data_IF_478053598993
#
_entry.id   IF_478053598993
#
_cell.length_a   1.000
_cell.length_b   1.000
_cell.length_c   1.000
_cell.angle_alpha   90.00
_cell.angle_beta   90.00
_cell.angle_gamma   90.00
#
_symmetry.space_group_name_H-M   'P 1'
#
loop_
_entity.id
_entity.type
_entity.pdbx_description
1 polymer ?
#
# COMPACT_ATOMS: atom_id res chain seq x y z
N UNK A 1 22.80 2.11 21.23
CA UNK A 1 22.21 3.28 20.05
C UNK A 1 22.20 4.44 20.51
N UNK A 2 22.56 5.32 19.56
CA UNK A 2 22.03 6.74 19.77
C UNK A 2 20.52 6.38 19.20
N UNK A 3 19.90 7.69 20.03
CA UNK A 3 18.41 7.92 19.54
C UNK A 3 17.93 8.22 18.06
N UNK A 4 18.63 8.85 17.45
CA UNK A 4 19.02 9.32 15.92
C UNK A 4 17.99 7.80 14.94
N UNK A 5 19.42 6.98 15.48
CA UNK A 5 19.50 5.27 15.12
C UNK A 5 17.94 4.64 15.40
N UNK A 6 17.69 4.33 16.84
CA UNK A 6 16.54 4.11 17.39
C UNK A 6 15.20 4.36 16.53
N UNK A 7 15.45 5.74 16.21
CA UNK A 7 13.93 6.57 15.54
C UNK A 7 14.03 5.77 13.94
N UNK A 8 15.37 5.99 13.30
CA UNK A 8 15.20 5.83 11.87
C UNK A 8 14.60 4.09 11.75
N UNK A 9 15.34 3.05 13.12
CA UNK A 9 14.61 1.68 12.55
C UNK A 9 13.59 1.75 13.27
N UNK A 10 12.88 2.66 13.93
CA UNK A 10 11.46 2.38 14.27
C UNK A 10 10.68 2.92 13.20
N UNK A 11 11.07 3.95 12.41
CA UNK A 11 10.34 4.20 10.90
C UNK A 11 10.47 3.06 10.09
N UNK A 12 11.50 2.38 10.17
CA UNK A 12 12.11 1.06 9.15
C UNK A 12 11.00 -0.02 9.26
N UNK A 13 10.79 -0.15 10.72
CA UNK A 13 9.54 -1.03 11.16
C UNK A 13 8.48 -1.09 10.76
N UNK A 14 7.51 0.90 11.10
CA UNK A 14 6.73 1.09 10.60
C UNK A 14 5.94 1.24 9.24
N UNK A 15 7.14 1.29 8.14
CA UNK A 15 7.06 1.17 6.88
C UNK A 15 7.01 -0.14 6.32
N UNK A 16 7.55 -1.15 7.00
CA UNK A 16 7.59 -2.68 6.90
C UNK A 16 6.15 -3.16 6.90
N UNK A 17 6.05 -2.74 8.39
CA UNK A 17 4.25 -3.10 8.58
C UNK A 17 3.48 -2.33 8.09
N UNK A 18 3.52 -1.39 7.05
CA UNK A 18 2.42 -0.82 6.75
C UNK A 18 2.31 -1.32 5.16
N UNK A 19 3.43 -1.57 4.49
CA UNK A 19 3.64 -2.43 2.82
C UNK A 19 2.88 -3.43 3.50
N UNK A 20 3.22 -4.31 4.81
CA UNK A 20 2.83 -5.56 4.54
C UNK A 20 1.10 -5.41 4.64
N UNK A 21 0.65 -4.86 5.62
CA UNK A 21 -0.88 -4.57 5.79
C UNK A 21 -1.42 -4.17 4.67
N UNK A 22 -0.48 -3.03 3.61
CA UNK A 22 -1.64 -2.75 2.70
C UNK A 22 -1.95 -4.29 1.72
N UNK A 23 -0.85 -4.73 1.28
CA UNK A 23 -1.06 -6.17 0.75
C UNK A 23 -2.04 -7.15 1.44
N UNK A 24 -2.22 -7.40 2.13
CA UNK A 24 -3.04 -8.11 3.14
C UNK A 24 -4.25 -7.46 2.89
N UNK A 25 -4.37 -6.41 3.60
CA UNK A 25 -5.88 -5.67 3.68
C UNK A 25 -6.19 -5.61 1.79
N UNK A 26 -5.39 -5.68 1.13
CA UNK A 26 -6.04 -5.74 -0.86
C UNK A 26 -6.65 -7.13 -0.96
N UNK A 27 -5.94 -8.14 -0.19
CA UNK A 27 -6.46 -9.37 -0.34
C UNK A 27 -7.86 -9.81 0.20
N UNK A 28 -7.45 -9.14 1.20
CA UNK A 28 -8.72 -9.38 2.16
C UNK A 28 -10.15 -8.98 2.14
N UNK A 29 -10.01 -7.31 1.85
CA UNK A 29 -10.71 -7.04 1.37
C UNK A 29 -11.35 -7.33 0.10
N UNK A 30 -10.95 -7.71 -0.88
CA UNK A 30 -10.94 -8.11 -2.17
C UNK A 30 -11.94 -9.47 -1.96
N UNK A 31 -11.14 -10.57 -1.16
CA UNK A 31 -11.86 -11.98 -0.81
C UNK A 31 -13.55 -11.13 0.05
N UNK A 32 -13.51 -10.80 0.94
CA UNK A 32 -15.10 -10.04 0.84
C UNK A 32 -15.66 -9.80 0.06
N UNK A 33 -15.60 -8.39 -0.76
CA UNK A 33 -16.48 -7.83 -1.36
C UNK A 33 -16.28 -8.37 -3.02
N UNK A 34 -15.49 -9.14 -3.11
CA UNK A 34 -15.68 -9.72 -4.94
C UNK A 34 -14.30 -10.81 -4.41
N UNK A 35 -15.44 -12.15 -4.04
CA UNK A 35 -14.55 -13.59 -3.98
C UNK A 35 -14.34 -13.90 -5.25
N UNK A 36 -15.51 -13.59 -6.09
CA UNK A 36 -15.45 -14.18 -7.15
C UNK A 36 -14.24 -14.03 -8.23
N UNK A 37 -12.88 -13.03 -8.24
CA UNK A 37 -11.94 -12.96 -8.71
C UNK A 37 -10.58 -12.83 -7.93
N UNK A 38 -11.22 -13.32 -6.95
CA UNK A 38 -9.94 -13.27 -5.49
C UNK A 38 -8.94 -14.60 -5.69
N UNK A 39 -7.89 -13.69 -5.83
CA UNK A 39 -6.24 -14.82 -6.10
C UNK A 39 -5.43 -14.37 -5.49
N UNK A 40 -4.24 -15.02 -6.04
CA UNK A 40 -2.87 -15.00 -5.24
C UNK A 40 -2.59 -13.41 -5.63
N UNK A 41 -2.77 -13.35 -7.32
CA UNK A 41 -2.20 -12.19 -7.47
C UNK A 41 -3.34 -10.58 -6.68
N UNK A 42 -4.35 -10.85 -6.06
CA UNK A 42 -5.09 -9.78 -5.43
C UNK A 42 -4.33 -9.59 -3.93
N UNK A 43 -3.25 -9.86 -4.07
CA UNK A 43 -2.27 -9.47 -3.11
C UNK A 43 -1.59 -8.18 -3.60
N UNK A 44 -1.49 -7.78 -5.00
CA UNK A 44 -0.77 -7.00 -5.62
C UNK A 44 1.24 -6.86 -5.22
N UNK A 45 1.61 -7.87 -4.82
CA UNK A 45 2.96 -8.00 -4.40
C UNK A 45 3.65 -7.47 -5.72
N UNK A 46 3.01 -8.39 -6.65
CA UNK A 46 4.19 -7.98 -8.27
C UNK A 46 3.14 -7.57 -9.28
N UNK A 47 3.13 -6.17 -8.76
CA UNK A 47 1.85 -5.49 -9.95
C UNK A 47 2.50 -5.06 -11.13
N UNK A 48 4.17 -4.90 -11.25
CA UNK A 48 5.15 -4.27 -12.43
C UNK A 48 6.32 -4.19 -12.22
N UNK A 49 7.27 -4.25 -12.83
CA UNK A 49 8.93 -4.31 -12.95
C UNK A 49 8.73 -2.92 -12.13
N UNK A 50 8.63 -2.17 -12.58
CA UNK A 50 8.75 -0.50 -11.87
C UNK A 50 8.55 -0.27 -11.06
N UNK A 51 7.40 -1.01 -10.48
CA UNK A 51 7.13 -1.10 -8.93
C UNK A 51 8.31 -1.50 -8.06
N UNK A 52 8.49 -2.73 -8.22
CA UNK A 52 9.73 -3.49 -7.71
C UNK A 52 10.89 -3.00 -7.47
N UNK A 53 11.45 -2.45 -8.58
CA UNK A 53 12.23 -1.44 -8.65
C UNK A 53 12.52 -0.19 -7.93
N UNK A 54 11.52 0.61 -8.06
CA UNK A 54 11.42 1.61 -7.44
C UNK A 54 11.30 1.07 -5.49
N UNK A 55 10.55 -0.04 -5.23
CA UNK A 55 10.81 -0.17 -3.72
C UNK A 55 11.91 -0.31 -3.27
N UNK A 56 12.77 -1.13 -4.26
CA UNK A 56 14.32 -1.63 -3.94
C UNK A 56 15.18 -0.47 -3.67
N UNK A 57 15.25 0.53 -4.96
CA UNK A 57 15.57 1.91 -4.91
C UNK A 57 15.27 2.79 -2.96
N UNK A 58 14.18 2.79 -3.09
CA UNK A 58 13.85 3.40 -1.79
C UNK A 58 14.38 2.19 -0.43
N UNK A 59 14.34 1.25 -0.40
CA UNK A 59 14.91 0.21 0.57
C UNK A 59 16.45 0.54 0.59
N UNK A 60 17.41 0.79 -0.38
CA UNK A 60 18.47 1.17 -0.95
C UNK A 60 18.72 2.54 0.02
N UNK A 61 18.20 3.18 -0.16
CA UNK A 61 18.43 4.68 -0.19
C UNK A 61 18.08 5.14 1.23
N UNK A 62 17.17 4.35 1.88
CA UNK A 62 16.80 4.39 2.97
C UNK A 62 18.31 3.78 4.47
N UNK A 63 18.69 2.65 3.55
CA UNK A 63 19.72 1.76 4.51
C UNK A 63 21.04 2.46 4.30
N UNK A 64 21.57 3.27 3.19
CA UNK A 64 22.58 3.79 2.43
C UNK A 64 22.30 5.56 3.80
N UNK A 65 21.27 5.89 4.11
CA UNK A 65 20.61 7.34 4.86
C UNK A 65 21.19 7.09 6.10
N UNK A 66 20.86 5.51 6.61
CA UNK A 66 21.26 4.75 7.79
C UNK A 66 22.42 4.63 8.21
N UNK A 67 23.02 3.91 7.33
CA UNK A 67 25.06 3.66 7.37
C UNK A 67 25.78 5.53 7.68
N UNK A 68 25.28 6.15 6.68
CA UNK A 68 26.22 7.30 6.15
C UNK A 68 25.36 8.72 6.96
N UNK A 69 24.36 8.65 7.25
CA UNK A 69 23.85 10.19 7.49
C UNK A 69 22.33 10.46 8.15
N UNK A 70 22.63 9.51 9.20
CA UNK A 70 21.81 9.89 10.37
C UNK A 70 20.95 10.69 10.85
N UNK A 71 21.61 11.95 10.58
CA UNK A 71 22.01 13.09 11.15
C UNK A 71 20.78 14.24 10.51
N UNK A 72 20.60 13.43 9.33
CA UNK A 72 19.47 13.76 8.29
C UNK A 72 18.14 13.76 8.32
N UNK A 73 17.57 12.77 9.42
CA UNK A 73 16.37 12.25 9.87
C UNK A 73 15.39 12.82 9.68
N UNK A 74 14.26 13.11 9.76
CA UNK A 74 13.18 13.92 10.04
C UNK A 74 11.80 13.18 10.18
N UNK A 75 11.71 13.56 11.79
CA UNK A 75 10.35 12.48 11.93
C UNK A 75 8.85 13.20 11.74
N UNK A 76 9.14 14.42 12.08
CA UNK A 76 7.59 15.39 11.00
C UNK A 76 7.37 14.69 10.05
N UNK A 77 8.55 14.57 8.73
CA UNK A 77 7.90 14.07 7.46
C UNK A 77 7.49 12.75 7.45
N UNK A 78 7.97 11.74 8.41
CA UNK A 78 8.14 10.23 8.82
C UNK A 78 6.04 10.44 8.95
N UNK A 79 6.16 11.48 10.19
CA UNK A 79 4.24 11.42 11.01
C UNK A 79 3.27 11.91 9.81
N UNK A 80 4.12 12.90 9.09
CA UNK A 80 3.04 12.99 7.76
C UNK A 80 2.91 12.29 6.79
N UNK A 81 3.99 11.68 6.33
CA UNK A 81 3.67 10.52 5.54
C UNK A 81 2.84 9.20 5.82
N UNK A 82 2.90 9.35 7.66
CA UNK A 82 2.12 7.93 8.23
C UNK A 82 0.57 8.60 8.11
N UNK A 83 0.27 9.88 8.09
CA UNK A 83 -1.45 10.17 8.03
C UNK A 83 -1.41 10.39 6.52
N UNK A 84 -0.97 10.66 5.58
CA UNK A 84 -1.13 10.20 4.04
C UNK A 84 -1.66 9.24 4.31
N UNK A 85 -0.73 7.96 4.62
CA UNK A 85 -0.94 6.59 4.16
C UNK A 85 -2.06 6.25 4.94
N UNK A 86 -2.53 6.28 5.94
CA UNK A 86 -3.86 6.02 6.55
C UNK A 86 -4.73 6.56 5.92
N UNK A 87 -5.08 7.70 5.61
CA UNK A 87 -6.14 8.08 4.84
C UNK A 87 -6.23 7.37 3.62
N UNK A 88 -5.23 7.20 2.39
CA UNK A 88 -4.75 6.78 1.24
C UNK A 88 -5.42 5.29 1.59
N UNK A 89 -5.22 4.20 2.22
CA UNK A 89 -6.11 3.31 2.50
C UNK A 89 -7.22 3.11 2.86
N UNK A 90 -7.78 4.07 3.98
CA UNK A 90 -9.35 3.77 4.16
C UNK A 90 -9.99 4.74 2.76
N UNK A 91 -9.35 5.24 1.97
CA UNK A 91 -9.96 5.97 0.83
C UNK A 91 -9.96 4.42 0.10
N UNK A 92 -9.08 3.73 0.06
CA UNK A 92 -8.48 2.62 -1.04
C UNK A 92 -9.53 1.37 -0.90
N UNK A 93 -9.83 1.61 0.45
CA UNK A 93 -10.62 0.29 1.39
C UNK A 93 -12.18 0.54 0.97
N UNK A 94 -12.71 1.99 1.28
CA UNK A 94 -13.94 2.12 1.29
C UNK A 94 -13.87 2.29 -0.71
N UNK A 95 -13.39 2.29 -1.52
CA UNK A 95 -13.49 2.24 -2.97
C UNK A 95 -13.80 0.73 -3.09
N UNK A 96 -13.02 -0.06 -2.81
CA UNK A 96 -13.23 -1.73 -3.26
C UNK A 96 -14.46 -2.59 -2.62
N UNK A 97 -15.02 -1.84 -1.34
CA UNK A 97 -16.11 -2.10 -0.41
C UNK A 97 -17.22 -1.33 -1.59
N UNK A 98 -17.25 -0.07 -1.71
CA UNK A 98 -18.47 0.45 -2.23
C UNK A 98 -18.78 -0.43 -4.02
N UNK A 99 -17.26 -0.42 -4.72
CA UNK A 99 -17.36 -1.11 -6.19
C UNK A 99 -18.12 -2.63 -5.87
N UNK A 100 -17.26 -3.35 -4.71
CA UNK A 100 -17.82 -4.92 -4.77
C UNK A 100 -17.30 -5.59 -5.76
N UNK A 101 -18.18 -5.97 -6.49
CA UNK A 101 -18.01 -6.98 -7.43
C UNK A 101 -17.69 -6.19 -9.06
N UNK A 102 -18.15 -5.11 -8.89
CA UNK A 102 -17.63 -3.84 -9.81
C UNK A 102 -15.89 -3.26 -9.88
N UNK A 103 -15.38 -3.93 -8.42
CA UNK A 103 -14.11 -3.72 -8.52
C UNK A 103 -13.31 -4.90 -9.17
N UNK A 104 -12.08 -4.49 -9.55
CA UNK A 104 -10.78 -5.33 -10.08
C UNK A 104 -9.81 -4.68 -10.15
N UNK A 105 -8.30 -5.10 -9.77
CA UNK A 105 -7.19 -4.57 -9.86
C UNK A 105 -6.62 -4.44 -11.03
N UNK A 106 -6.99 -5.67 -12.20
CA UNK A 106 -6.86 -4.94 -13.70
C UNK A 106 -8.25 -4.36 -14.49
N UNK A 107 -7.96 -3.19 -15.85
CA UNK A 107 -8.62 -2.91 -16.28
C UNK A 107 -9.47 -3.53 -17.23
N UNK A 108 -10.88 -3.94 -17.13
CA UNK A 108 -11.51 -4.94 -18.27
C UNK A 108 -11.70 -4.34 -18.78
N UNK A 109 -11.78 -4.90 -20.12
CA UNK A 109 -12.19 -4.51 -21.02
C UNK A 109 -13.47 -4.77 -22.33
N UNK A 110 -14.32 -5.95 -21.05
CA UNK A 110 -15.38 -6.15 -21.59
C UNK A 110 -16.27 -6.18 -20.33
N UNK A 111 -17.59 -5.94 -20.67
CA UNK A 111 -18.76 -5.69 -19.70
C UNK A 111 -19.13 -7.07 -18.86
N UNK A 112 -18.74 -7.40 -18.15
CA UNK A 112 -19.70 -8.19 -17.18
C UNK A 112 -21.15 -8.17 -16.84
N UNK A 113 -21.98 -9.40 -16.95
CA UNK A 113 -23.58 -9.40 -16.44
C UNK A 113 -23.64 -8.67 -15.10
N UNK A 114 -22.58 -9.09 -14.23
CA UNK A 114 -22.49 -7.90 -13.10
C UNK A 114 -21.90 -7.10 -12.75
N UNK A 115 -21.42 -6.19 -13.73
CA UNK A 115 -20.99 -5.23 -13.49
C UNK A 115 -21.35 -4.00 -13.75
N UNK A 116 -21.79 -3.31 -12.99
CA UNK A 116 -22.53 -2.08 -12.48
C UNK A 116 -21.70 -0.66 -12.32
N UNK A 117 -22.61 0.25 -12.84
CA UNK A 117 -22.00 1.13 -12.77
C UNK A 117 -22.07 2.48 -11.54
N UNK A 118 -21.39 2.53 -10.18
CA UNK A 118 -21.13 3.10 -9.11
C UNK A 118 -21.06 4.29 -8.96
N UNK A 119 -22.09 5.14 -8.91
CA UNK A 119 -22.28 6.65 -8.53
C UNK A 119 -22.54 7.26 -7.11
N UNK A 120 -22.61 5.98 -6.34
CA UNK A 120 -23.27 7.09 -4.90
C UNK A 120 -21.86 7.31 -3.94
N UNK A 121 -20.94 7.52 -4.45
CA UNK A 121 -19.40 8.30 -3.90
C UNK A 121 -18.69 7.33 -3.09
N UNK A 122 -17.09 7.63 -2.37
CA UNK A 122 -17.24 6.35 -1.19
C UNK A 122 -17.55 7.34 -0.06
#
# INVERSE_FOLDING_TARGET
MDPTTVQMLTQWVAYVLALTFFHLAEFFVTAVYNPSVTTADSFMVNQSEAYTLSALSSWIEFWVRFLFLPSTNNTKVAFIGLLILILGQACRTLAMKTCGESFNHLIQQNKKNNHILVTEGM
#
